data_IF_363409274374
#
_entry.id   IF_363409274374
#
_cell.length_a   1.000
_cell.length_b   1.000
_cell.length_c   1.000
_cell.angle_alpha   90.00
_cell.angle_beta   90.00
_cell.angle_gamma   90.00
#
_symmetry.space_group_name_H-M   'P 1'
#
loop_
_entity.id
_entity.type
_entity.pdbx_description
1 polymer ?
#
# COMPACT_ATOMS: atom_id res chain seq x y z
N UNK A 1 -8.55 24.22 -15.35
CA UNK A 1 -8.24 24.41 -13.57
C UNK A 1 -6.91 24.52 -13.35
N UNK A 2 -6.35 25.43 -12.58
CA UNK A 2 -5.11 25.68 -12.07
C UNK A 2 -4.33 24.68 -11.34
N UNK A 3 -3.35 24.52 -11.65
CA UNK A 3 -2.41 23.62 -10.31
C UNK A 3 -1.15 24.35 -10.15
N UNK A 4 -0.89 24.35 -8.32
CA UNK A 4 0.46 24.77 -7.89
C UNK A 4 1.72 23.90 -8.13
N UNK A 5 2.84 23.96 -8.55
CA UNK A 5 4.08 22.89 -8.09
C UNK A 5 4.13 23.37 -6.97
N UNK A 6 4.30 22.15 -5.46
CA UNK A 6 4.45 22.39 -4.22
C UNK A 6 6.00 22.35 -4.30
N UNK A 7 6.94 22.67 -5.07
CA UNK A 7 8.76 22.76 -4.82
C UNK A 7 8.85 23.93 -5.51
N UNK A 8 8.59 24.48 -6.23
CA UNK A 8 8.60 25.90 -7.03
C UNK A 8 7.47 26.81 -7.25
N UNK A 9 6.36 26.67 -6.79
CA UNK A 9 5.55 27.76 -6.63
C UNK A 9 4.87 28.08 -8.48
N UNK A 10 5.56 27.35 -9.18
CA UNK A 10 5.10 27.73 -10.65
C UNK A 10 3.23 27.20 -10.75
N UNK A 11 2.59 27.84 -11.97
CA UNK A 11 1.26 27.61 -12.10
C UNK A 11 1.13 27.22 -13.39
N UNK A 12 -0.03 26.10 -13.02
CA UNK A 12 0.06 25.62 -15.09
C UNK A 12 -1.55 25.13 -15.12
N UNK A 13 -1.80 25.24 -15.86
CA UNK A 13 -2.79 24.80 -16.29
C UNK A 13 -2.91 22.87 -15.93
N UNK A 14 -3.95 22.04 -15.54
CA UNK A 14 -4.43 20.84 -14.86
C UNK A 14 -4.33 19.99 -16.21
N UNK A 15 -4.59 20.54 -17.35
CA UNK A 15 -4.85 19.88 -18.63
C UNK A 15 -3.13 20.06 -19.17
N UNK A 16 -2.08 20.68 -19.05
CA UNK A 16 -1.01 20.44 -19.52
C UNK A 16 -0.10 19.56 -18.87
N UNK A 17 -0.28 18.76 -17.40
CA UNK A 17 0.04 17.47 -17.03
C UNK A 17 -0.02 16.17 -17.56
N UNK A 18 -1.51 16.45 -18.72
CA UNK A 18 -2.05 15.22 -19.81
C UNK A 18 -1.97 15.18 -21.03
N UNK A 19 -0.41 16.70 -21.36
CA UNK A 19 -0.44 17.00 -22.44
C UNK A 19 0.15 15.95 -23.51
N UNK A 20 1.40 15.44 -22.67
CA UNK A 20 2.55 14.43 -23.06
C UNK A 20 1.89 12.93 -23.31
N UNK A 21 2.25 11.88 -24.27
CA UNK A 21 2.23 10.79 -24.09
C UNK A 21 2.95 10.28 -22.70
N UNK A 22 4.17 10.45 -22.62
CA UNK A 22 4.78 10.01 -21.54
C UNK A 22 4.06 9.88 -20.23
N UNK A 23 4.10 11.03 -19.82
CA UNK A 23 3.40 11.50 -19.21
C UNK A 23 1.99 10.85 -18.30
N UNK A 24 0.83 10.24 -19.66
CA UNK A 24 0.03 9.81 -19.66
C UNK A 24 0.18 8.00 -19.39
N UNK A 25 1.34 7.56 -20.08
CA UNK A 25 1.65 6.38 -19.22
C UNK A 25 1.97 6.27 -17.89
N UNK A 26 3.36 7.26 -17.66
CA UNK A 26 3.49 7.13 -16.48
C UNK A 26 2.36 6.89 -15.34
N UNK A 27 1.43 8.11 -15.75
CA UNK A 27 0.41 8.18 -14.59
C UNK A 27 -0.41 6.93 -14.69
N UNK A 28 -1.02 5.99 -15.66
CA UNK A 28 -1.26 5.06 -16.00
C UNK A 28 -0.91 3.99 -15.31
N UNK A 29 0.44 3.84 -15.46
CA UNK A 29 1.13 2.58 -14.12
C UNK A 29 0.87 2.97 -12.46
N UNK A 30 0.79 4.24 -12.04
CA UNK A 30 0.77 4.43 -10.83
C UNK A 30 -0.33 4.58 -10.95
N UNK A 31 -1.71 4.35 -11.15
CA UNK A 31 -3.05 4.19 -10.95
C UNK A 31 -3.28 3.25 -10.68
N UNK A 32 -2.52 2.25 -11.42
CA UNK A 32 -2.62 0.59 -10.78
C UNK A 32 -1.84 0.62 -9.40
N UNK A 33 -1.11 1.25 -8.67
CA UNK A 33 -0.42 0.51 -7.41
C UNK A 33 -1.36 1.44 -6.31
N UNK A 34 -1.07 0.53 -5.24
CA UNK A 34 -2.07 0.76 -3.92
C UNK A 34 -1.05 2.45 -3.43
N UNK A 35 -1.90 2.99 -2.49
CA UNK A 35 -1.25 4.11 -2.75
C UNK A 35 -0.23 4.45 -1.91
N UNK A 36 0.14 3.54 -0.72
CA UNK A 36 1.61 3.72 -0.15
C UNK A 36 2.97 3.47 -0.93
N UNK A 37 2.55 2.00 -1.98
CA UNK A 37 3.39 1.78 -2.86
C UNK A 37 4.00 3.10 -3.48
N UNK A 38 2.99 3.66 -4.16
CA UNK A 38 2.64 4.68 -5.87
C UNK A 38 3.72 5.62 -4.78
N UNK A 39 3.57 6.48 -3.47
CA UNK A 39 4.08 7.46 -2.98
C UNK A 39 5.40 7.05 -2.73
N UNK A 40 5.68 5.70 -2.40
CA UNK A 40 7.11 5.52 -2.49
C UNK A 40 7.59 5.18 -3.60
N UNK A 41 7.43 5.19 -4.52
CA UNK A 41 7.71 4.86 -5.96
C UNK A 41 8.33 5.99 -6.36
N UNK A 42 7.23 7.34 -5.78
CA UNK A 42 7.66 8.96 -6.85
C UNK A 42 9.01 9.06 -5.84
N UNK A 43 9.11 9.08 -4.76
CA UNK A 43 10.42 9.34 -4.05
C UNK A 43 11.63 8.34 -4.53
N UNK A 44 10.78 7.09 -4.93
CA UNK A 44 12.63 6.31 -5.12
C UNK A 44 12.82 6.73 -6.93
N UNK A 45 11.93 6.94 -7.83
CA UNK A 45 12.30 7.89 -8.69
C UNK A 45 13.56 8.73 -8.89
N UNK A 46 13.49 9.43 -7.50
CA UNK A 46 14.08 10.90 -7.37
C UNK A 46 15.93 10.14 -7.43
N UNK A 47 15.58 8.95 -6.90
CA UNK A 47 17.43 8.04 -6.48
C UNK A 47 18.02 7.40 -7.80
N UNK A 48 17.20 7.81 -8.94
CA UNK A 48 17.36 7.43 -10.26
C UNK A 48 17.86 8.74 -11.29
N UNK A 49 17.88 10.30 -11.04
CA UNK A 49 18.12 11.48 -11.46
C UNK A 49 19.67 12.04 -11.34
N UNK A 50 19.80 12.12 -12.67
CA UNK A 50 21.43 12.50 -12.58
C UNK A 50 21.17 14.57 -11.95
N UNK A 51 22.18 14.78 -11.26
CA UNK A 51 22.20 15.68 -10.43
C UNK A 51 22.03 16.95 -11.34
N UNK A 52 22.66 16.98 -12.54
CA UNK A 52 22.79 18.28 -13.68
C UNK A 52 21.56 17.65 -14.37
N UNK A 53 20.37 16.84 -14.59
CA UNK A 53 19.58 16.69 -15.69
C UNK A 53 18.49 15.46 -14.60
N UNK A 54 17.16 16.34 -15.25
CA UNK A 54 16.38 15.74 -14.57
C UNK A 54 16.25 14.01 -15.39
N UNK A 55 15.65 13.11 -14.61
CA UNK A 55 14.72 12.14 -15.21
C UNK A 55 14.02 12.35 -16.52
N UNK A 56 14.37 11.47 -17.41
CA UNK A 56 13.76 11.41 -18.15
C UNK A 56 12.46 10.52 -18.45
N UNK A 57 11.10 11.10 -18.85
CA UNK A 57 10.14 10.44 -18.83
C UNK A 57 10.02 8.87 -19.00
N UNK A 58 10.55 8.76 -20.41
CA UNK A 58 11.02 7.00 -21.19
C UNK A 58 11.60 6.24 -19.69
N UNK A 59 12.96 6.72 -19.27
CA UNK A 59 13.61 6.11 -18.38
C UNK A 59 12.62 5.99 -17.34
N UNK A 60 11.81 6.67 -16.57
CA UNK A 60 11.00 6.70 -15.56
C UNK A 60 9.56 5.65 -15.99
N UNK A 61 9.30 5.26 -16.79
CA UNK A 61 8.14 4.65 -17.19
C UNK A 61 9.11 2.71 -16.90
N UNK A 62 10.07 3.22 -18.01
CA UNK A 62 10.88 1.63 -17.69
C UNK A 62 11.09 1.02 -16.39
N UNK A 63 11.67 2.28 -15.63
CA UNK A 63 11.81 1.45 -13.88
C UNK A 63 10.83 1.62 -13.14
N UNK A 64 9.50 1.92 -13.37
CA UNK A 64 8.49 1.53 -13.37
C UNK A 64 7.79 0.17 -13.39
N UNK A 65 7.62 0.26 -14.63
CA UNK A 65 7.53 -1.33 -14.80
C UNK A 65 8.09 -2.33 -15.02
N UNK A 66 9.41 -2.10 -14.46
CA UNK A 66 10.45 -3.35 -14.12
C UNK A 66 10.38 -3.78 -12.60
N UNK A 67 9.71 -2.33 -12.12
CA UNK A 67 9.56 -2.37 -10.56
C UNK A 67 8.20 -3.21 -10.51
N UNK A 68 7.47 -2.85 -11.20
CA UNK A 68 5.84 -3.28 -11.30
C UNK A 68 5.84 -5.00 -11.37
N UNK A 69 6.60 -5.50 -12.51
CA UNK A 69 6.62 -6.96 -12.40
C UNK A 69 7.37 -7.62 -11.14
N UNK A 70 8.49 -6.88 -10.64
CA UNK A 70 9.08 -7.62 -9.49
C UNK A 70 8.30 -7.49 -8.52
N UNK A 71 7.08 -6.37 -8.59
CA UNK A 71 6.20 -6.64 -7.00
C UNK A 71 5.02 -7.78 -7.50
N UNK A 72 4.49 -8.10 -8.98
CA UNK A 72 3.27 -9.11 -9.06
C UNK A 72 4.00 -10.25 -8.68
N UNK A 73 5.14 -10.21 -8.75
CA UNK A 73 5.50 -11.89 -8.64
C UNK A 73 5.01 -12.73 -7.45
N UNK A 74 4.95 -11.18 -6.27
CA UNK A 74 4.69 -11.33 -4.99
C UNK A 74 5.97 -12.01 -4.11
N UNK A 75 7.09 -12.26 -4.73
CA UNK A 75 7.92 -12.85 -4.33
C UNK A 75 9.27 -12.00 -4.48
N UNK A 76 10.42 -12.30 -3.29
CA UNK A 76 11.68 -11.21 -3.88
C UNK A 76 12.63 -12.55 -3.97
N UNK A 77 13.69 -12.41 -4.38
CA UNK A 77 14.88 -13.35 -4.36
C UNK A 77 15.83 -11.95 -3.84
N UNK A 78 17.30 -12.25 -3.56
CA UNK A 78 18.12 -11.33 -3.39
C UNK A 78 18.75 -10.85 -4.97
N UNK A 79 19.15 -11.62 -5.29
CA UNK A 79 19.82 -11.80 -6.92
C UNK A 79 19.72 -12.53 -7.71
N UNK A 80 20.09 -12.58 -8.76
CA UNK A 80 19.80 -13.87 -10.22
C UNK A 80 20.75 -14.93 -9.32
N UNK A 81 21.51 -15.11 -8.68
CA UNK A 81 22.32 -16.10 -8.58
C UNK A 81 21.44 -17.01 -7.41
N UNK A 82 20.83 -16.22 -6.28
CA UNK A 82 20.42 -16.66 -5.45
C UNK A 82 19.10 -17.46 -5.75
N UNK A 83 18.96 -18.83 -5.27
CA UNK A 83 17.73 -19.95 -5.49
C UNK A 83 16.72 -19.89 -4.32
N UNK A 84 16.75 -19.32 -3.03
CA UNK A 84 15.68 -18.58 -2.41
C UNK A 84 14.98 -17.51 -2.73
N UNK A 85 13.65 -17.38 -2.66
CA UNK A 85 12.96 -16.79 -2.40
C UNK A 85 12.03 -16.69 -2.02
N UNK A 86 11.71 -15.31 -0.75
CA UNK A 86 10.83 -15.13 0.06
C UNK A 86 8.96 -14.52 -0.62
N UNK A 87 8.42 -14.26 0.62
CA UNK A 87 7.11 -14.20 -0.05
C UNK A 87 7.15 -12.31 0.24
N UNK A 88 6.78 -11.59 -0.76
CA UNK A 88 7.36 -10.41 -0.61
C UNK A 88 5.97 -9.40 -1.36
N UNK A 89 4.78 -9.34 -0.77
CA UNK A 89 4.00 -8.34 -0.64
C UNK A 89 4.04 -6.97 -0.80
N UNK A 90 3.21 -6.07 -1.89
CA UNK A 90 3.31 -4.71 -1.97
C UNK A 90 3.85 -3.57 -1.34
N UNK A 91 3.42 -4.18 0.12
CA UNK A 91 3.58 -2.89 1.52
C UNK A 91 5.59 -3.23 1.57
N UNK A 92 6.05 -5.09 1.37
CA UNK A 92 7.67 -5.13 1.92
C UNK A 92 8.36 -3.92 1.10
N UNK A 93 7.62 -4.38 -0.44
CA UNK A 93 8.46 -3.26 -1.29
C UNK A 93 8.10 -1.86 -1.19
N UNK A 94 6.94 -1.05 -0.54
CA UNK A 94 6.90 0.33 0.17
C UNK A 94 8.27 0.20 1.10
N UNK A 95 8.12 -0.53 2.15
CA UNK A 95 9.26 -0.52 3.40
C UNK A 95 10.31 -0.01 2.57
N UNK A 96 11.20 -1.20 2.03
CA UNK A 96 12.52 -1.34 1.73
C UNK A 96 12.68 -0.01 0.33
N UNK A 97 11.80 0.51 0.05
CA UNK A 97 11.63 1.88 -0.52
C UNK A 97 11.95 2.97 0.30
N UNK A 98 11.16 3.01 1.12
CA UNK A 98 11.26 3.76 2.31
C UNK A 98 12.43 3.81 3.11
N UNK A 99 12.98 2.55 3.14
CA UNK A 99 14.28 2.02 4.25
C UNK A 99 15.70 2.94 3.24
N UNK A 100 15.81 2.74 1.83
CA UNK A 100 16.54 3.31 1.06
C UNK A 100 16.93 4.76 0.77
N UNK A 101 15.48 5.35 1.14
CA UNK A 101 15.41 6.69 0.72
C UNK A 101 16.13 7.44 2.14
N UNK A 102 15.65 6.75 3.87
CA UNK A 102 15.78 7.28 4.65
C UNK A 102 17.44 7.18 5.09
N UNK A 103 18.12 6.34 3.70
CA UNK A 103 19.89 5.97 4.01
C UNK A 103 19.98 6.50 2.54
N UNK A 104 19.45 7.33 2.25
CA UNK A 104 20.49 7.88 0.60
C UNK A 104 21.38 8.50 0.78
N UNK A 105 21.87 9.24 1.84
CA UNK A 105 23.23 9.76 1.81
C UNK A 105 24.23 8.76 1.92
N UNK A 106 23.89 7.24 2.25
CA UNK A 106 24.82 6.48 2.33
C UNK A 106 24.61 6.05 0.58
N UNK A 107 23.97 6.14 -0.12
CA UNK A 107 23.81 5.29 -1.53
C UNK A 107 24.63 6.13 -2.87
N UNK A 108 24.95 5.25 -3.58
CA UNK A 108 25.72 5.84 -4.85
C UNK A 108 25.02 6.10 -5.87
N UNK A 109 24.74 7.23 -6.10
CA UNK A 109 23.75 7.90 -6.90
C UNK A 109 24.03 8.82 -8.29
N UNK A 110 23.10 8.17 -9.04
CA UNK A 110 21.89 7.78 -9.75
C UNK A 110 22.27 6.08 -9.39
N UNK A 111 21.26 5.30 -8.90
CA UNK A 111 20.91 4.40 -9.05
C UNK A 111 20.92 3.97 -10.67
N UNK A 112 21.38 2.67 -11.20
CA UNK A 112 21.46 2.30 -11.83
C UNK A 112 20.39 0.94 -12.33
N UNK A 113 19.78 0.42 -11.42
CA UNK A 113 18.58 -1.06 -11.56
C UNK A 113 17.95 -1.22 -10.08
N UNK A 114 17.30 -2.11 -9.96
CA UNK A 114 16.46 -2.37 -8.94
C UNK A 114 17.21 -3.70 -7.76
N UNK A 115 18.20 -4.05 -8.32
CA UNK A 115 19.41 -4.65 -7.43
C UNK A 115 19.57 -4.73 -5.93
N UNK A 116 19.53 -2.96 -5.48
CA UNK A 116 19.88 -3.07 -4.56
C UNK A 116 18.66 -2.93 -3.56
N UNK A 117 17.68 -2.62 -3.94
CA UNK A 117 16.03 -2.86 -3.58
C UNK A 117 15.52 -4.17 -3.44
N UNK A 118 15.80 -4.84 -4.28
CA UNK A 118 15.57 -6.58 -4.07
C UNK A 118 16.70 -7.28 -2.52
N UNK A 119 17.84 -6.51 -2.49
CA UNK A 119 18.74 -6.88 -1.59
C UNK A 119 17.67 -6.89 -0.02
N UNK A 120 17.93 -5.11 -0.10
CA UNK A 120 16.88 -4.74 1.01
C UNK A 120 15.46 -5.51 1.38
N UNK A 121 14.58 -5.49 0.07
CA UNK A 121 13.46 -6.18 0.22
C UNK A 121 13.48 -7.98 0.38
N UNK A 122 14.58 -7.99 0.21
CA UNK A 122 14.61 -9.92 0.72
C UNK A 122 15.08 -9.86 2.52
N UNK A 123 16.00 -8.57 2.72
CA UNK A 123 16.53 -8.79 3.65
C UNK A 123 15.46 -8.18 5.25
N UNK A 124 14.17 -7.46 4.71
CA UNK A 124 13.52 -7.42 5.58
C UNK A 124 12.74 -8.48 5.40
N UNK A 125 12.19 -9.33 4.13
CA UNK A 125 11.24 -10.27 4.55
C UNK A 125 11.99 -12.02 4.90
N UNK A 126 12.94 -11.60 5.03
CA UNK A 126 13.63 -12.27 5.71
C UNK A 126 14.25 -12.23 7.56
N UNK A 127 13.54 -10.96 7.77
CA UNK A 127 13.43 -11.14 9.38
C UNK A 127 12.13 -10.95 9.65
N UNK A 128 11.89 -12.01 10.70
CA UNK A 128 10.35 -11.94 11.23
C UNK A 128 9.93 -10.82 12.22
N UNK A 129 10.90 -9.98 12.65
CA UNK A 129 10.00 -8.59 13.35
C UNK A 129 10.12 -7.90 12.91
N UNK A 130 10.58 -7.48 11.01
CA UNK A 130 10.49 -6.30 10.97
C UNK A 130 9.00 -6.51 9.53
N UNK A 131 8.80 -8.43 9.20
CA UNK A 131 7.55 -8.54 8.20
C UNK A 131 6.50 -8.35 9.23
N UNK A 132 6.30 -8.48 10.61
CA UNK A 132 5.15 -8.59 11.29
C UNK A 132 5.18 -6.82 12.01
N UNK A 133 6.19 -6.31 11.85
CA UNK A 133 5.78 -4.44 11.91
C UNK A 133 5.28 -4.01 10.81
N UNK A 134 5.44 -4.53 9.44
CA UNK A 134 5.07 -3.95 8.14
C UNK A 134 3.53 -4.22 7.91
N UNK A 135 2.89 -5.99 8.85
CA UNK A 135 2.12 -6.18 8.36
C UNK A 135 1.16 -5.37 8.65
N UNK A 136 -0.43 -5.38 7.43
CA UNK A 136 -1.40 -4.40 7.99
C UNK A 136 -1.75 -4.65 9.15
N UNK A 137 -1.58 -3.14 9.65
CA UNK A 137 -2.93 -2.70 10.96
C UNK A 137 -4.07 -3.57 10.28
N UNK A 138 -4.19 -4.76 10.71
CA UNK A 138 -5.88 -5.13 11.24
C UNK A 138 -7.00 -3.28 11.49
N UNK A 139 -7.67 -2.92 10.82
CA UNK A 139 -8.35 -1.97 11.72
C UNK A 139 -8.75 -2.16 12.55
N UNK A 140 -8.58 -1.76 14.05
CA UNK A 140 -8.99 -2.08 15.12
C UNK A 140 -10.26 -2.37 14.83
N UNK A 141 -11.07 -3.55 15.03
CA UNK A 141 -12.31 -3.68 15.04
C UNK A 141 -13.12 -2.62 15.78
N UNK A 142 -13.38 -1.89 15.16
CA UNK A 142 -14.30 -0.19 15.23
C UNK A 142 -15.18 -1.08 16.69
N UNK A 143 -14.65 -0.46 17.89
CA UNK A 143 -15.55 -0.72 19.34
C UNK A 143 -16.72 -0.65 19.01
N UNK A 144 -17.74 -1.40 19.00
CA UNK A 144 -19.22 -1.49 18.48
C UNK A 144 -19.82 -0.65 18.77
N UNK A 145 -20.23 0.44 18.11
CA UNK A 145 -21.17 1.58 19.46
C UNK A 145 -22.30 0.72 20.45
N UNK A 146 -22.31 1.32 21.69
CA UNK A 146 -23.44 0.42 22.45
C UNK A 146 -24.48 -0.02 21.58
N UNK A 147 -25.35 1.02 20.65
CA UNK A 147 -26.34 0.86 19.80
C UNK A 147 -26.17 -0.67 18.72
N UNK A 148 -24.60 -0.44 18.12
CA UNK A 148 -24.36 -1.95 17.09
C UNK A 148 -24.51 -2.96 18.25
N UNK A 149 -23.44 -2.82 19.08
CA UNK A 149 -23.53 -3.89 19.84
C UNK A 149 -25.32 -4.72 20.57
N UNK A 150 -25.85 -3.96 20.70
CA UNK A 150 -27.51 -4.17 21.24
C UNK A 150 -28.27 -4.63 19.64
N UNK A 151 -27.69 -4.37 19.04
CA UNK A 151 -28.32 -4.53 17.32
C UNK A 151 -28.10 -5.83 17.16
N UNK A 152 -26.81 -6.46 17.29
CA UNK A 152 -25.43 -7.89 17.21
C UNK A 152 -26.58 -8.90 17.95
N UNK A 153 -26.86 -8.04 19.52
CA UNK A 153 -27.32 -9.31 20.61
C UNK A 153 -29.07 -9.56 20.35
N UNK A 154 -29.64 -8.51 19.72
CA UNK A 154 -31.22 -9.09 19.30
C UNK A 154 -31.06 -9.88 18.00
N UNK A 155 -29.77 -9.46 17.05
CA UNK A 155 -29.71 -10.50 15.64
C UNK A 155 -29.23 -11.88 16.22
N UNK A 156 -28.70 -11.86 17.29
CA UNK A 156 -28.78 -13.36 17.66
C UNK A 156 -29.95 -14.33 18.40
N UNK A 157 -30.57 -13.24 19.19
CA UNK A 157 -32.04 -13.99 19.85
C UNK A 157 -33.22 -14.08 18.54
N UNK A 158 -32.71 -13.06 17.81
CA UNK A 158 -33.76 -13.66 16.39
C UNK A 158 -33.02 -14.71 15.76
N UNK A 159 -31.80 -15.18 15.29
CA UNK A 159 -31.45 -16.70 14.91
C UNK A 159 -31.58 -17.80 16.11
N UNK A 160 -31.71 -17.67 16.94
CA UNK A 160 -31.84 -18.76 17.97
C UNK A 160 -33.40 -18.78 18.03
N UNK A 161 -34.34 -17.71 18.18
CA UNK A 161 -35.50 -17.85 17.47
C UNK A 161 -35.75 -18.93 16.17
N UNK A 162 -35.11 -18.45 14.99
CA UNK A 162 -35.59 -19.04 13.70
C UNK A 162 -34.51 -20.73 14.18
N UNK A 163 -33.85 -20.60 14.52
CA UNK A 163 -33.15 -22.19 14.45
C UNK A 163 -33.92 -22.99 15.60
N UNK A 164 -34.89 -22.67 16.51
CA UNK A 164 -36.05 -22.93 17.35
C UNK A 164 -35.27 -23.46 19.26
N UNK A 165 -34.26 -22.74 19.10
CA UNK A 165 -33.39 -23.12 20.37
C UNK A 165 -34.23 -22.54 21.52
N UNK A 166 -34.87 -21.09 21.04
CA UNK A 166 -36.15 -20.51 21.97
C UNK A 166 -37.11 -20.33 20.94
N UNK A 167 -38.74 -20.00 21.79
CA UNK A 167 -39.61 -19.97 21.62
C UNK A 167 -39.69 -18.35 21.19
N UNK A 168 -40.59 -17.92 20.15
CA UNK A 168 -40.68 -16.98 20.07
C UNK A 168 -41.12 -16.01 21.54
N UNK A 169 -42.10 -15.96 22.39
CA UNK A 169 -42.71 -15.33 23.35
C UNK A 169 -41.31 -15.00 23.87
N UNK A 170 -39.90 -16.11 24.35
CA UNK A 170 -38.84 -15.78 25.07
C UNK A 170 -38.00 -14.69 24.20
N UNK A 171 -37.67 -15.15 23.35
CA UNK A 171 -37.04 -13.92 21.92
C UNK A 171 -37.86 -12.52 22.33
N UNK A 172 -38.84 -12.64 22.13
CA UNK A 172 -39.32 -11.09 21.96
C UNK A 172 -39.34 -10.79 23.72
N UNK A 173 -39.37 -11.48 24.67
CA UNK A 173 -38.99 -10.61 26.34
C UNK A 173 -37.53 -10.26 26.47
N UNK A 174 -36.33 -11.01 25.65
CA UNK A 174 -35.22 -10.86 25.81
C UNK A 174 -34.72 -9.39 25.07
N UNK A 175 -35.38 -9.13 23.68
CA UNK A 175 -35.27 -8.16 22.51
C UNK A 175 -35.84 -6.89 23.59
N UNK A 176 -37.22 -7.16 24.32
CA UNK A 176 -37.76 -6.21 25.14
C UNK A 176 -36.55 -5.65 25.95
N UNK A 177 -36.05 -6.32 27.28
CA UNK A 177 -35.23 -6.32 28.01
C UNK A 177 -33.75 -5.51 27.37
N UNK A 178 -33.32 -5.93 26.39
CA UNK A 178 -32.23 -4.83 25.64
C UNK A 178 -32.57 -3.42 24.95
N UNK A 179 -33.69 -3.46 24.71
CA UNK A 179 -34.05 -2.16 24.85
C UNK A 179 -34.83 -1.47 25.97
N UNK A 180 -34.78 -2.02 27.25
CA UNK A 180 -35.29 -1.23 27.85
C UNK A 180 -36.80 -1.18 28.50
N UNK A 181 -37.53 -1.73 28.07
CA UNK A 181 -38.92 -1.62 27.36
C UNK A 181 -39.53 -2.57 28.64
#
# INVERSE_FOLDING_TARGET
MQMQCPCCGEQFPFEAGFADADGKQLAALFAKLEPKLGRAVLNYLRLFSPAKRGLRMTKAIRIVEELLALVESSQVQRDARTTESKPAPPRLWAAGIEQMIAQRDRLSLPLESHNYLRAVVFGIASDPVQVKAIAPVKPPRSASTPQQAVQEEIGRIDADVRLGIIDKEEGMRRVAALRGN
#
